data_IF_420394874745
#
_entry.id   IF_420394874745
#
_cell.length_a   1.000
_cell.length_b   1.000
_cell.length_c   1.000
_cell.angle_alpha   90.00
_cell.angle_beta   90.00
_cell.angle_gamma   90.00
#
_symmetry.space_group_name_H-M   'P 1'
#
loop_
_entity.id
_entity.type
_entity.pdbx_description
1 polymer ?
#
# COMPACT_ATOMS: atom_id res chain seq x y z
N UNK A 1 -14.58 -3.02 25.54
CA UNK A 1 -14.08 -1.99 24.69
C UNK A 1 -14.94 -1.51 23.73
N UNK A 2 -15.63 -2.21 22.51
CA UNK A 2 -15.92 -1.99 21.26
C UNK A 2 -17.99 -1.77 21.84
N UNK A 3 -18.13 -2.25 23.11
CA UNK A 3 -19.77 -1.98 23.47
C UNK A 3 -19.57 -0.84 24.13
N UNK A 4 -18.41 -0.51 25.13
CA UNK A 4 -18.86 1.27 25.58
C UNK A 4 -18.59 2.36 24.73
N UNK A 5 -18.00 2.11 23.51
CA UNK A 5 -17.92 3.19 22.23
C UNK A 5 -19.44 2.87 21.76
N UNK A 6 -20.29 2.07 21.54
CA UNK A 6 -22.02 1.99 20.93
C UNK A 6 -22.72 2.67 21.85
N UNK A 7 -22.55 2.26 23.18
CA UNK A 7 -23.62 2.89 24.27
C UNK A 7 -23.34 4.16 24.74
N UNK A 8 -22.37 4.76 24.67
CA UNK A 8 -21.88 6.26 25.66
C UNK A 8 -21.20 7.35 23.97
N UNK A 9 -21.83 7.72 23.73
CA UNK A 9 -21.31 9.06 22.45
C UNK A 9 -20.65 9.93 23.08
N UNK A 10 -20.34 10.23 25.09
CA UNK A 10 -19.29 10.87 25.34
C UNK A 10 -17.84 9.96 25.17
N UNK A 11 -17.85 8.76 24.59
CA UNK A 11 -16.41 8.09 24.57
C UNK A 11 -16.40 7.56 23.08
N UNK A 12 -17.17 8.03 21.89
CA UNK A 12 -16.70 8.16 21.04
C UNK A 12 -15.77 9.40 20.43
N UNK A 13 -14.67 8.67 20.74
CA UNK A 13 -13.33 9.81 20.44
C UNK A 13 -13.20 10.60 19.01
N UNK A 14 -14.52 9.99 18.41
CA UNK A 14 -14.11 10.92 17.11
C UNK A 14 -15.89 10.90 16.34
N UNK A 15 -16.23 12.23 16.67
CA UNK A 15 -17.22 12.45 16.27
C UNK A 15 -17.58 13.07 14.54
N UNK A 16 -18.38 12.61 14.01
CA UNK A 16 -17.98 12.88 12.39
C UNK A 16 -19.00 14.66 12.02
N UNK A 17 -18.53 14.59 10.51
CA UNK A 17 -18.65 16.28 10.01
C UNK A 17 -17.24 17.30 10.26
N UNK A 18 -16.55 17.39 11.99
CA UNK A 18 -15.46 18.10 11.94
C UNK A 18 -14.25 17.63 11.20
N UNK A 19 -14.37 16.38 11.58
CA UNK A 19 -12.79 15.58 10.82
C UNK A 19 -12.38 15.11 9.60
N UNK A 20 -13.49 15.09 8.81
CA UNK A 20 -13.41 14.29 6.87
C UNK A 20 -12.12 14.65 6.76
N UNK A 21 -11.62 16.07 6.57
CA UNK A 21 -10.29 16.97 6.39
C UNK A 21 -9.03 16.21 7.10
N UNK A 22 -8.74 15.91 8.53
CA UNK A 22 -7.89 15.67 9.26
C UNK A 22 -7.56 14.02 8.86
N UNK A 23 -8.93 12.91 8.38
CA UNK A 23 -8.54 11.71 7.52
C UNK A 23 -8.02 11.98 6.31
N UNK A 24 -8.64 12.89 5.87
CA UNK A 24 -7.42 13.03 4.05
C UNK A 24 -6.38 13.15 4.22
N UNK A 25 -6.18 14.35 5.27
CA UNK A 25 -4.38 14.74 5.23
C UNK A 25 -3.48 13.69 5.73
N UNK A 26 -4.30 12.86 6.64
CA UNK A 26 -3.40 11.73 7.46
C UNK A 26 -3.25 10.65 6.32
N UNK A 27 -3.90 10.25 5.45
CA UNK A 27 -3.94 9.47 4.17
C UNK A 27 -2.83 9.59 3.30
N UNK A 28 -3.05 11.15 2.95
CA UNK A 28 -2.12 11.62 1.59
C UNK A 28 -0.32 11.76 2.60
N UNK A 29 -0.41 11.79 4.03
CA UNK A 29 1.20 11.60 4.01
C UNK A 29 1.49 10.12 4.23
N UNK A 30 0.39 9.32 5.04
CA UNK A 30 0.75 7.97 4.66
C UNK A 30 0.75 7.34 3.18
N UNK A 31 0.82 8.00 2.28
CA UNK A 31 1.37 7.39 1.15
C UNK A 31 2.39 8.17 1.06
N UNK A 32 3.12 9.27 1.19
CA UNK A 32 3.99 9.64 0.80
C UNK A 32 5.35 9.12 1.49
N UNK A 33 4.68 8.98 2.48
CA UNK A 33 5.55 7.27 3.47
C UNK A 33 5.75 6.14 2.96
N UNK A 34 4.63 5.97 2.53
CA UNK A 34 4.55 3.85 2.21
C UNK A 34 5.43 3.72 0.72
N UNK A 35 4.98 4.83 0.11
CA UNK A 35 5.53 4.40 -1.22
C UNK A 35 6.93 4.48 -1.34
N UNK A 36 7.40 5.52 -1.00
CA UNK A 36 9.14 5.20 -0.82
C UNK A 36 10.01 4.42 -0.15
N UNK A 37 9.17 4.02 0.87
CA UNK A 37 9.38 2.91 2.07
C UNK A 37 9.50 1.86 1.17
N UNK A 38 8.39 1.37 0.83
CA UNK A 38 8.39 -0.14 -0.44
C UNK A 38 9.50 -0.01 -1.13
N UNK A 39 9.47 1.17 -2.01
CA UNK A 39 10.48 1.63 -3.18
C UNK A 39 11.84 1.15 -3.00
N UNK A 40 12.32 1.59 -1.19
CA UNK A 40 13.50 1.36 -1.35
C UNK A 40 14.12 -0.29 -0.90
N UNK A 41 13.05 -0.74 0.20
CA UNK A 41 12.87 -2.01 0.41
C UNK A 41 13.03 -2.81 -0.83
N UNK A 42 12.02 -2.60 -2.27
CA UNK A 42 12.09 -3.51 -3.30
C UNK A 42 13.65 -3.17 -3.62
N UNK A 43 14.26 -2.09 -3.65
CA UNK A 43 15.94 -1.75 -4.52
C UNK A 43 16.71 -2.51 -3.72
N UNK A 44 16.65 -2.40 -2.46
CA UNK A 44 17.63 -3.24 -1.65
C UNK A 44 17.77 -4.50 -1.79
N UNK A 45 16.62 -5.33 -2.03
CA UNK A 45 16.50 -7.02 -2.55
C UNK A 45 16.74 -7.30 -4.11
N UNK A 46 16.80 -5.83 -4.89
CA UNK A 46 17.17 -6.15 -6.66
C UNK A 46 18.62 -6.53 -6.48
N UNK A 47 19.06 -7.46 -6.93
CA UNK A 47 20.55 -7.71 -7.84
C UNK A 47 20.93 -7.10 -9.08
N UNK A 48 19.77 -7.03 -9.58
CA UNK A 48 20.68 -6.51 -11.05
C UNK A 48 20.16 -4.43 -11.43
N UNK A 49 21.32 -4.22 -11.47
CA UNK A 49 22.00 -2.86 -11.51
C UNK A 49 21.18 -1.99 -12.54
N UNK A 50 20.43 -2.52 -13.87
CA UNK A 50 19.53 -2.17 -14.67
C UNK A 50 18.31 -2.03 -13.84
N UNK A 51 17.76 -3.09 -12.67
CA UNK A 51 16.37 -2.88 -12.90
C UNK A 51 16.90 -1.58 -11.10
N UNK A 52 17.67 -2.06 -10.58
CA UNK A 52 17.72 -1.06 -9.35
C UNK A 52 17.63 0.54 -10.15
N UNK A 53 18.02 0.74 -11.03
CA UNK A 53 18.35 2.04 -11.84
C UNK A 53 16.69 2.76 -12.28
N UNK A 54 16.04 1.55 -12.44
CA UNK A 54 14.67 1.71 -13.20
C UNK A 54 13.60 1.99 -11.69
N UNK A 55 13.68 1.15 -10.18
CA UNK A 55 13.32 1.89 -9.22
C UNK A 55 13.83 3.22 -8.29
N UNK A 56 15.20 3.42 -8.61
CA UNK A 56 15.54 4.64 -8.50
C UNK A 56 14.56 5.76 -9.01
N UNK A 57 14.69 6.09 -10.39
CA UNK A 57 14.32 6.67 -11.52
C UNK A 57 12.65 7.04 -11.02
N UNK A 58 11.94 5.79 -11.56
CA UNK A 58 10.50 6.14 -10.61
C UNK A 58 10.16 5.91 -9.56
N UNK A 59 10.74 6.16 -8.60
CA UNK A 59 11.01 6.69 -7.14
C UNK A 59 11.27 8.15 -6.93
N UNK A 60 12.26 8.71 -8.07
CA UNK A 60 12.45 10.04 -7.85
C UNK A 60 11.15 10.70 -8.59
N UNK A 61 10.62 10.51 -9.60
CA UNK A 61 9.34 10.50 -10.15
C UNK A 61 8.11 10.61 -9.58
N UNK A 62 8.43 9.28 -8.31
CA UNK A 62 7.25 9.44 -7.97
C UNK A 62 6.92 11.07 -6.89
N UNK A 63 8.14 11.69 -6.75
CA UNK A 63 8.38 12.83 -6.04
C UNK A 63 7.75 14.16 -6.75
N UNK A 64 8.29 13.67 -8.11
CA UNK A 64 7.51 14.84 -9.26
C UNK A 64 5.89 14.76 -9.10
N UNK A 65 5.42 13.95 -8.97
CA UNK A 65 4.18 13.77 -9.29
C UNK A 65 3.40 13.85 -7.94
N UNK A 66 4.07 13.85 -6.72
CA UNK A 66 3.59 14.20 -5.67
C UNK A 66 3.45 15.83 -5.29
N UNK A 67 4.70 16.53 -6.19
CA UNK A 67 4.59 18.33 -6.14
C UNK A 67 3.64 18.70 -6.73
N UNK A 68 3.62 18.17 -8.29
CA UNK A 68 2.42 18.26 -9.53
C UNK A 68 1.25 18.47 -8.94
N UNK A 69 1.00 17.03 -8.07
CA UNK A 69 -0.42 16.62 -7.54
C UNK A 69 -0.93 17.72 -6.10
N UNK A 70 0.22 18.82 -5.91
CA UNK A 70 -0.15 19.68 -4.66
C UNK A 70 -0.43 21.03 -5.47
N UNK A 71 -0.09 20.75 -6.48
CA UNK A 71 -0.79 22.15 -7.43
C UNK A 71 -2.34 21.51 -8.19
N UNK A 72 -2.12 20.67 -8.41
CA UNK A 72 -3.36 20.35 -9.13
C UNK A 72 -4.54 20.22 -8.09
N UNK A 73 -4.66 19.57 -6.94
CA UNK A 73 -5.54 19.59 -5.81
C UNK A 73 -4.84 19.85 -4.44
N UNK A 74 -6.00 20.17 -3.58
CA UNK A 74 -6.03 21.17 -2.35
C UNK A 74 -5.65 19.59 -1.09
N UNK A 75 -4.41 19.45 -0.98
CA UNK A 75 -3.83 18.15 -0.02
C UNK A 75 -5.54 17.87 1.03
N UNK A 76 -5.77 19.01 1.45
CA UNK A 76 -6.36 19.22 2.65
C UNK A 76 -7.76 19.13 2.46
N UNK A 77 -8.25 19.17 1.30
CA UNK A 77 -9.75 19.10 0.77
C UNK A 77 -10.10 17.58 -0.08
N UNK A 78 -8.64 16.93 -0.43
CA UNK A 78 -9.00 16.09 -1.51
C UNK A 78 -8.22 15.09 -1.13
N UNK A 79 -8.30 13.83 -1.37
CA UNK A 79 -7.34 12.67 -1.46
C UNK A 79 -6.62 13.00 -2.83
N UNK A 80 -5.04 12.68 -2.96
CA UNK A 80 -4.09 12.85 -3.65
C UNK A 80 -3.94 11.88 -5.04
N UNK A 81 -5.09 11.82 -5.86
CA UNK A 81 -5.11 11.02 -6.59
C UNK A 81 -3.95 10.21 -7.32
N UNK A 82 -3.41 11.19 -8.14
CA UNK A 82 -2.49 11.20 -8.74
C UNK A 82 -1.36 10.68 -8.16
N UNK A 83 -1.18 11.09 -7.05
CA UNK A 83 -0.04 10.38 -5.75
C UNK A 83 -0.45 8.92 -5.55
N UNK A 84 -1.07 8.35 -5.56
CA UNK A 84 -1.89 7.27 -5.04
C UNK A 84 -1.88 6.32 -6.20
N UNK A 85 -2.43 6.76 -7.75
CA UNK A 85 -2.71 5.64 -8.24
C UNK A 85 -1.27 5.49 -8.98
N UNK A 86 -0.38 6.87 -9.36
CA UNK A 86 1.20 6.56 -9.91
C UNK A 86 2.09 5.72 -8.86
N UNK A 87 1.28 6.16 -7.46
CA UNK A 87 2.25 4.96 -6.18
C UNK A 87 2.04 3.58 -6.18
N UNK A 88 0.85 3.48 -6.83
CA UNK A 88 0.69 2.06 -6.83
C UNK A 88 0.91 1.43 -8.12
N UNK A 89 0.83 1.82 -8.91
CA UNK A 89 1.34 1.35 -10.48
C UNK A 89 2.83 1.13 -10.13
N UNK A 90 3.35 2.06 -10.12
CA UNK A 90 4.81 1.89 -9.98
C UNK A 90 5.16 0.94 -8.56
N UNK A 91 4.86 0.84 -7.63
CA UNK A 91 5.05 -0.38 -6.44
C UNK A 91 4.58 -1.39 -7.17
N UNK A 92 3.74 -1.68 -8.20
CA UNK A 92 3.30 -3.24 -8.68
C UNK A 92 4.52 -3.65 -9.74
N UNK A 93 5.08 -2.03 -10.23
CA UNK A 93 6.20 -2.91 -11.11
C UNK A 93 7.26 -2.96 -10.70
N UNK A 94 7.74 -2.62 -8.62
CA UNK A 94 8.48 -3.02 -8.06
C UNK A 94 8.47 -4.56 -7.96
N UNK A 95 7.51 -4.73 -7.61
CA UNK A 95 7.11 -6.14 -7.09
C UNK A 95 7.13 -7.08 -7.98
N UNK A 96 6.96 -7.11 -9.69
CA UNK A 96 7.64 -7.55 -10.64
C UNK A 96 8.90 -7.93 -11.28
N UNK A 97 9.19 -6.60 -10.64
CA UNK A 97 10.96 -6.90 -10.86
C UNK A 97 11.69 -7.95 -9.70
N UNK A 98 11.05 -7.78 -8.67
CA UNK A 98 11.15 -8.91 -7.63
C UNK A 98 11.35 -9.90 -7.95
N UNK A 99 9.53 -10.39 -8.12
CA UNK A 99 9.20 -11.52 -8.51
C UNK A 99 10.16 -12.53 -9.98
N UNK A 100 10.46 -11.25 -10.57
CA UNK A 100 11.44 -11.92 -12.22
C UNK A 100 12.77 -12.20 -11.48
N UNK A 101 13.18 -11.91 -10.29
CA UNK A 101 14.57 -12.04 -9.99
C UNK A 101 14.63 -13.29 -9.07
N UNK A 102 12.97 -13.90 -8.45
CA UNK A 102 12.86 -14.28 -7.77
C UNK A 102 12.91 -15.94 -8.40
N UNK A 103 12.43 -15.57 -9.73
CA UNK A 103 12.08 -17.06 -10.69
C UNK A 103 14.03 -17.61 -11.66
N UNK A 104 14.56 -16.67 -11.40
CA UNK A 104 16.24 -16.69 -11.41
C UNK A 104 16.76 -17.55 -10.16
N UNK A 105 16.05 -17.28 -8.76
CA UNK A 105 16.95 -17.93 -8.08
C UNK A 105 16.40 -19.10 -7.42
N UNK A 106 16.85 -20.39 -7.36
CA UNK A 106 16.50 -21.72 -6.52
C UNK A 106 14.81 -21.41 -6.13
N UNK A 107 14.24 -21.96 -6.63
CA UNK A 107 12.86 -21.94 -5.97
C UNK A 107 12.63 -22.62 -4.41
N UNK A 108 13.41 -23.72 -3.99
CA UNK A 108 12.91 -23.62 -2.37
C UNK A 108 12.93 -23.59 -1.48
N UNK A 109 13.70 -21.94 -1.75
CA UNK A 109 13.84 -20.79 -0.48
C UNK A 109 12.55 -19.60 -0.14
N UNK A 110 12.12 -19.55 -1.69
CA UNK A 110 11.36 -18.79 -1.86
C UNK A 110 10.04 -18.25 -1.02
N UNK A 111 9.18 -19.25 -0.61
CA UNK A 111 8.02 -19.33 0.25
C UNK A 111 8.66 -19.05 1.37
N UNK A 112 9.52 -19.19 1.87
CA UNK A 112 10.59 -19.02 3.52
C UNK A 112 10.59 -17.22 3.41
N UNK A 113 10.57 -16.40 2.31
CA UNK A 113 11.04 -15.06 2.17
C UNK A 113 9.41 -14.57 2.89
N UNK A 114 9.87 -13.55 3.91
CA UNK A 114 8.77 -12.83 4.30
C UNK A 114 8.28 -11.73 3.47
N UNK A 115 9.48 -11.14 2.65
CA UNK A 115 8.89 -10.19 1.26
C UNK A 115 8.34 -11.16 0.22
N UNK A 116 8.52 -12.38 -0.14
CA UNK A 116 7.31 -12.90 -0.99
C UNK A 116 5.89 -12.72 -0.39
N UNK A 117 5.61 -12.79 0.53
CA UNK A 117 4.37 -12.63 1.21
C UNK A 117 3.63 -11.28 1.44
N UNK A 118 4.64 -10.67 1.92
CA UNK A 118 4.20 -9.45 1.50
C UNK A 118 3.96 -8.47 -0.08
N UNK A 119 5.01 -8.74 -0.81
CA UNK A 119 4.67 -8.39 -2.17
C UNK A 119 3.67 -9.42 -3.25
N UNK A 120 3.26 -10.61 -2.48
CA UNK A 120 1.69 -11.47 -2.74
C UNK A 120 0.27 -10.15 -2.35
N UNK A 121 0.93 -10.06 -1.09
CA UNK A 121 -0.40 -9.60 -0.60
C UNK A 121 -0.61 -7.52 -0.98
N UNK A 122 0.65 -7.47 -0.90
CA UNK A 122 0.53 -6.05 -1.73
C UNK A 122 -0.01 -5.85 -3.37
N UNK A 123 0.51 -7.35 -4.11
CA UNK A 123 0.14 -6.84 -5.96
C UNK A 123 -1.49 -7.09 -5.55
N UNK A 124 -2.25 -7.99 -4.66
CA UNK A 124 -4.05 -8.26 -4.90
C UNK A 124 -4.01 -7.42 -4.28
N UNK A 125 -4.04 -6.60 -3.35
CA UNK A 125 -4.25 -5.45 -3.20
C UNK A 125 -4.28 -4.34 -4.01
N UNK A 126 -3.04 -3.91 -4.30
CA UNK A 126 -2.99 -2.44 -5.38
C UNK A 126 -3.74 -3.00 -6.83
N UNK A 127 -3.72 -4.25 -7.27
CA UNK A 127 -4.67 -4.56 -8.50
C UNK A 127 -6.01 -4.37 -8.15
N UNK A 128 -6.44 -4.86 -6.99
CA UNK A 128 -7.97 -4.94 -6.96
C UNK A 128 -8.23 -3.45 -6.46
N UNK A 129 -7.71 -2.43 -5.86
CA UNK A 129 -7.87 -1.72 -5.16
C UNK A 129 -7.75 -0.13 -6.01
N UNK A 130 -6.91 0.04 -7.06
CA UNK A 130 -6.63 1.17 -8.04
C UNK A 130 -7.71 1.18 -8.97
N UNK A 131 -8.24 0.61 -9.50
CA UNK A 131 -9.57 0.32 -10.28
C UNK A 131 -11.08 1.22 -9.16
N UNK A 132 -10.96 0.69 -8.28
CA UNK A 132 -11.79 1.19 -7.27
C UNK A 132 -11.67 2.86 -7.11
N UNK A 133 -10.33 3.03 -6.55
CA UNK A 133 -9.88 4.57 -6.15
C UNK A 133 -10.07 5.35 -7.81
N UNK A 134 -9.71 5.06 -8.71
CA UNK A 134 -9.98 5.83 -9.82
C UNK A 134 -11.47 5.82 -10.21
N UNK A 135 -11.94 4.66 -10.06
CA UNK A 135 -13.82 5.12 -10.10
C UNK A 135 -14.40 5.91 -9.20
N UNK A 136 -14.02 5.72 -8.02
CA UNK A 136 -14.66 6.81 -6.97
C UNK A 136 -14.04 8.23 -7.11
N UNK A 137 -12.98 8.31 -7.77
CA UNK A 137 -12.11 10.12 -8.32
C UNK A 137 -13.82 10.37 -9.18
N UNK A 138 -13.49 9.43 -10.55
CA UNK A 138 -14.75 9.72 -11.29
C UNK A 138 -16.00 10.67 -11.34
N UNK A 139 -16.57 9.21 -10.48
CA UNK A 139 -17.89 9.37 -9.41
C UNK A 139 -18.01 10.44 -8.74
N UNK A 140 -16.88 11.12 -8.09
CA UNK A 140 -17.41 11.90 -7.25
C UNK A 140 -16.70 13.62 -8.40
N UNK A 141 -16.40 13.08 -9.68
CA UNK A 141 -16.84 14.50 -10.56
C UNK A 141 -17.84 14.40 -10.95
N UNK A 142 -18.72 13.77 -11.06
CA UNK A 142 -20.08 13.35 -11.61
C UNK A 142 -21.02 13.35 -10.70
N UNK A 143 -20.77 13.77 -9.03
CA UNK A 143 -22.07 13.64 -8.20
C UNK A 143 -22.66 12.46 -8.50
N UNK A 144 -22.30 11.19 -8.71
CA UNK A 144 -22.62 9.69 -8.61
C UNK A 144 -22.33 9.10 -7.09
N UNK A 145 -23.42 8.57 -6.46
CA UNK A 145 -23.12 8.21 -5.19
C UNK A 145 -22.84 6.32 -5.55
N UNK A 146 -21.48 6.31 -4.45
CA UNK A 146 -20.71 5.47 -4.50
C UNK A 146 -21.97 3.78 -3.78
N UNK A 147 -21.90 3.30 -4.53
CA UNK A 147 -22.53 2.11 -3.96
C UNK A 147 -21.81 1.32 -2.50
N UNK A 148 -22.97 0.78 -1.89
CA UNK A 148 -22.52 0.28 -0.64
C UNK A 148 -22.02 -1.06 -0.79
N UNK A 149 -21.47 -2.21 -1.36
CA UNK A 149 -21.07 -3.30 -2.15
C UNK A 149 -19.17 -2.66 -2.57
N UNK A 150 -19.12 -1.26 -3.19
CA UNK A 150 -17.61 -1.32 -3.20
C UNK A 150 -16.57 -0.50 -1.89
N UNK A 151 -17.33 -0.69 -0.94
CA UNK A 151 -16.44 -0.45 0.57
C UNK A 151 -16.47 -1.76 1.51
N UNK A 152 -17.81 -2.82 0.94
CA UNK A 152 -16.80 -4.09 0.98
C UNK A 152 -16.34 -4.67 0.66
N UNK A 153 -15.85 -4.28 -0.99
CA UNK A 153 -14.65 -4.74 -1.76
C UNK A 153 -13.63 -4.83 -1.15
N UNK A 154 -13.17 -3.00 -0.97
CA UNK A 154 -12.12 -2.82 -0.51
C UNK A 154 -11.88 -3.39 1.37
N UNK A 155 -12.94 -3.70 1.78
CA UNK A 155 -12.39 -3.99 3.06
C UNK A 155 -12.33 -5.74 3.19
N UNK A 156 -12.72 -6.61 1.70
CA UNK A 156 -12.47 -7.51 1.49
C UNK A 156 -10.45 -7.67 1.12
N UNK A 157 -10.16 -6.77 -0.06
CA UNK A 157 -8.98 -6.63 -0.28
C UNK A 157 -8.08 -6.75 0.40
N UNK A 158 -8.10 -5.81 2.32
CA UNK A 158 -7.33 -5.03 3.21
C UNK A 158 -7.44 -6.70 4.08
N UNK A 159 -8.19 -7.65 4.10
CA UNK A 159 -8.51 -8.70 5.11
C UNK A 159 -7.29 -9.78 4.02
N UNK A 160 -7.72 -9.90 3.32
CA UNK A 160 -6.70 -10.90 2.21
C UNK A 160 -5.25 -10.52 2.36
N UNK A 161 -5.04 -9.05 2.39
CA UNK A 161 -3.52 -8.39 2.12
C UNK A 161 -2.84 -8.81 3.08
N UNK A 162 -4.17 -8.97 5.00
CA UNK A 162 -3.30 -9.18 5.92
C UNK A 162 -3.16 -10.27 6.36
N UNK A 163 -4.13 -11.36 5.92
CA UNK A 163 -4.24 -12.89 5.99
C UNK A 163 -2.85 -13.54 4.86
N UNK A 164 -2.19 -12.90 3.88
CA UNK A 164 -1.11 -13.45 3.03
C UNK A 164 0.03 -12.56 4.01
N UNK A 165 0.01 -11.60 4.53
CA UNK A 165 1.22 -11.20 5.54
C UNK A 165 1.39 -12.02 6.90
N UNK A 166 0.14 -12.11 7.59
CA UNK A 166 0.45 -13.24 8.51
C UNK A 166 1.15 -14.70 8.13
N UNK A 167 0.83 -15.04 7.00
CA UNK A 167 0.94 -16.34 6.88
C UNK A 167 2.62 -16.15 6.26
N UNK A 168 2.89 -15.26 5.97
CA UNK A 168 4.57 -14.98 6.08
C UNK A 168 5.21 -14.57 7.10
N UNK A 169 4.96 -14.34 8.10
CA UNK A 169 5.57 -14.23 9.55
C UNK A 169 5.53 -15.16 9.75
N UNK A 170 4.31 -16.38 9.89
CA UNK A 170 4.15 -17.49 10.67
C UNK A 170 5.39 -18.73 9.51
N UNK A 171 5.47 -18.30 8.33
CA UNK A 171 6.20 -19.10 7.55
C UNK A 171 7.72 -19.03 7.71
N UNK A 172 8.05 -17.89 8.40
CA UNK A 172 9.23 -17.46 8.56
C UNK A 172 9.96 -18.10 9.82
N UNK A 173 8.85 -18.07 10.90
CA UNK A 173 9.57 -18.72 11.90
C UNK A 173 10.62 -20.14 12.27
N UNK A 174 11.23 -20.47 10.84
CA UNK A 174 11.80 -21.50 11.13
C UNK A 174 13.41 -21.50 10.76
N UNK A 175 13.95 -20.44 10.37
CA UNK A 175 14.82 -19.76 10.17
C UNK A 175 15.63 -19.51 11.64
N UNK A 176 15.88 -20.68 12.63
CA UNK A 176 17.03 -20.46 14.14
C UNK A 176 17.87 -19.50 13.55
N UNK A 177 17.74 -17.65 14.54
CA UNK A 177 18.77 -17.21 14.21
C UNK A 177 20.12 -18.19 14.77
N UNK A 178 21.27 -18.22 13.98
CA UNK A 178 22.17 -18.65 14.43
C UNK A 178 22.88 -18.00 14.91
N UNK A 179 22.46 -18.46 16.47
CA UNK A 179 23.65 -18.28 17.55
C UNK A 179 25.36 -17.76 16.97
N UNK A 180 25.79 -16.61 16.69
CA UNK A 180 27.34 -16.51 16.26
C UNK A 180 26.77 -17.06 18.10
N UNK A 181 27.75 -18.37 18.62
CA UNK A 181 28.92 -18.61 19.28
C UNK A 181 29.98 -17.90 18.72
N UNK A 182 30.38 -16.55 19.67
CA UNK A 182 31.68 -16.36 20.18
C UNK A 182 32.03 -16.84 21.23
#
# INVERSE_FOLDING_TARGET
MGYLIFTYPEFKLISREGFSHYNIIIYNIYDLIFFPYFYYVFWSYINYEKHKRIVLFGGTLFFFVCILNLYLQNPMLSTQILTYVYGGLFLIVCILLYFSKLRYSHKKTMKQDLLFWISCGLLIFFIGYLPIEIKRYFDSLFNIVEPPYIRHIQRILIIVMYILIIIGFIKMKNRKLVSKKI
#
